data_IF_909995360005
#
_entry.id   IF_909995360005
#
_cell.length_a   1.000
_cell.length_b   1.000
_cell.length_c   1.000
_cell.angle_alpha   90.00
_cell.angle_beta   90.00
_cell.angle_gamma   90.00
#
_symmetry.space_group_name_H-M   'P 1'
#
loop_
_entity.id
_entity.type
_entity.pdbx_description
1 polymer ?
#
# COMPACT_ATOMS: atom_id res chain seq x y z
N UNK A 1 -13.01 -12.92 29.08
CA UNK A 1 -13.17 -11.94 29.75
C UNK A 1 -12.59 -10.29 28.94
N UNK A 2 -13.39 -9.35 28.11
CA UNK A 2 -13.13 -8.18 27.09
C UNK A 2 -11.99 -7.38 28.01
N UNK A 3 -10.55 -7.97 27.85
CA UNK A 3 -9.57 -7.12 28.16
C UNK A 3 -9.52 -5.71 27.63
N UNK A 4 -10.24 -5.57 26.36
CA UNK A 4 -10.02 -4.18 25.91
C UNK A 4 -10.90 -3.06 26.84
N UNK A 5 -12.15 -3.75 27.75
CA UNK A 5 -13.14 -3.55 28.59
C UNK A 5 -12.25 -2.95 29.68
N UNK A 6 -11.32 -3.80 30.23
CA UNK A 6 -10.77 -2.90 31.36
C UNK A 6 -10.02 -2.05 31.25
N UNK A 7 -9.10 -2.14 29.33
CA UNK A 7 -8.40 -0.81 28.89
C UNK A 7 -9.23 0.79 29.04
N UNK A 8 -10.19 0.21 28.61
CA UNK A 8 -11.12 1.74 27.99
C UNK A 8 -12.42 1.92 29.38
N UNK A 9 -12.60 1.15 30.16
CA UNK A 9 -13.58 0.89 31.12
C UNK A 9 -14.85 0.35 31.03
N UNK A 10 -15.36 -0.16 31.62
CA UNK A 10 -16.62 -0.91 31.58
C UNK A 10 -17.40 -0.04 31.01
N UNK A 11 -17.61 1.25 30.91
CA UNK A 11 -18.68 2.26 29.85
C UNK A 11 -18.31 2.16 29.08
N UNK A 12 -17.48 1.28 27.80
CA UNK A 12 -17.40 1.47 26.79
C UNK A 12 -17.78 0.16 26.10
N UNK A 13 -18.59 0.24 25.09
CA UNK A 13 -18.85 -0.94 24.12
C UNK A 13 -18.58 -1.14 23.06
N UNK A 14 -18.20 -2.42 23.10
CA UNK A 14 -16.73 -2.53 21.93
C UNK A 14 -16.64 -4.25 21.31
N UNK A 15 -16.82 -3.65 19.59
CA UNK A 15 -17.64 -4.72 18.86
C UNK A 15 -16.28 -4.94 17.74
N UNK A 16 -15.85 -5.87 17.11
CA UNK A 16 -15.30 -6.34 16.11
C UNK A 16 -15.03 -5.41 15.10
N UNK A 17 -14.38 -4.57 14.29
CA UNK A 17 -14.48 -3.96 13.42
C UNK A 17 -14.39 -4.80 11.73
N UNK A 18 -13.63 -6.33 11.67
CA UNK A 18 -13.38 -6.62 10.93
C UNK A 18 -11.80 -6.89 10.57
N UNK A 19 -11.74 -7.13 9.12
CA UNK A 19 -10.28 -7.28 8.65
C UNK A 19 -9.55 -8.77 8.78
N UNK A 20 -8.50 -8.96 8.11
CA UNK A 20 -7.90 -10.00 7.77
C UNK A 20 -7.27 -10.74 9.05
N UNK A 21 -6.97 -10.15 10.26
CA UNK A 21 -5.90 -10.14 11.31
C UNK A 21 -7.05 -10.50 12.62
N UNK A 22 -8.34 -9.94 12.46
CA UNK A 22 -9.17 -10.01 13.42
C UNK A 22 -8.85 -8.98 15.03
N UNK A 23 -7.82 -8.01 14.43
CA UNK A 23 -6.91 -7.32 15.56
C UNK A 23 -7.57 -5.51 15.62
N UNK A 24 -8.76 -5.51 15.14
CA UNK A 24 -9.53 -4.44 14.68
C UNK A 24 -10.54 -4.00 15.72
N UNK A 25 -10.89 -2.89 15.96
CA UNK A 25 -12.21 -2.74 16.80
C UNK A 25 -12.55 -1.28 16.75
N UNK A 26 -14.01 -1.37 17.46
CA UNK A 26 -14.75 -0.41 17.13
C UNK A 26 -15.37 0.02 18.98
N UNK A 27 -15.04 1.24 19.01
CA UNK A 27 -15.52 1.07 20.57
C UNK A 27 -16.19 2.50 20.47
N UNK A 28 -17.54 2.52 21.35
CA UNK A 28 -18.74 3.64 21.22
C UNK A 28 -18.61 4.25 23.27
N UNK A 29 -18.71 5.27 23.19
CA UNK A 29 -19.43 5.62 24.85
C UNK A 29 -19.72 7.31 24.77
N UNK A 30 -20.57 7.40 25.35
CA UNK A 30 -21.40 8.41 25.56
C UNK A 30 -21.28 9.89 23.84
N UNK A 31 -21.55 9.13 22.97
CA UNK A 31 -21.40 9.95 21.90
C UNK A 31 -19.91 9.96 20.93
N UNK A 32 -19.05 9.73 21.75
CA UNK A 32 -17.84 9.21 21.31
C UNK A 32 -16.89 7.96 20.91
N UNK A 33 -16.27 7.66 19.75
CA UNK A 33 -16.31 6.90 18.79
C UNK A 33 -14.89 6.78 18.42
N UNK A 34 -14.19 5.26 18.47
CA UNK A 34 -13.28 5.21 18.47
C UNK A 34 -13.06 4.01 17.09
N UNK A 35 -11.56 4.11 16.73
CA UNK A 35 -11.04 2.79 16.03
C UNK A 35 -9.66 2.11 16.96
N UNK A 36 -9.99 1.33 17.31
CA UNK A 36 -8.61 0.22 18.37
C UNK A 36 -8.06 -0.55 16.74
N UNK A 37 -6.60 -0.68 16.81
CA UNK A 37 -5.91 -1.36 16.78
C UNK A 37 -4.75 -2.30 17.00
N UNK A 38 -4.66 -3.33 17.49
CA UNK A 38 -3.53 -3.79 18.38
C UNK A 38 -2.54 -4.31 17.64
N UNK A 39 -1.53 -3.61 18.07
CA UNK A 39 0.31 -4.10 17.72
C UNK A 39 0.49 -3.42 16.35
N UNK A 40 -0.34 -2.14 16.13
CA UNK A 40 0.23 -1.05 15.03
C UNK A 40 1.73 -1.16 15.22
N UNK A 41 2.13 -0.33 14.01
CA UNK A 41 3.26 -0.25 13.67
C UNK A 41 3.86 1.43 14.62
N UNK A 42 4.45 1.44 15.30
CA UNK A 42 5.00 2.58 15.68
C UNK A 42 5.19 3.83 14.64
N UNK A 43 5.10 3.43 13.44
CA UNK A 43 4.67 4.61 12.23
C UNK A 43 3.75 5.07 12.23
N UNK A 44 2.78 4.62 12.77
CA UNK A 44 1.31 5.12 12.79
C UNK A 44 1.99 6.92 13.02
N UNK A 45 2.35 6.90 14.68
CA UNK A 45 2.27 8.12 15.35
C UNK A 45 2.45 9.30 14.43
N UNK A 46 3.55 9.21 13.43
CA UNK A 46 4.11 10.64 12.46
C UNK A 46 3.34 10.27 11.22
N UNK A 47 2.58 9.36 10.75
CA UNK A 47 1.46 9.41 10.16
C UNK A 47 -0.27 10.35 10.26
N UNK A 48 0.23 9.98 12.06
CA UNK A 48 -1.27 10.75 12.52
C UNK A 48 -0.72 12.23 12.56
N UNK A 49 0.56 12.67 12.74
CA UNK A 49 0.88 13.75 12.84
C UNK A 49 1.17 14.85 11.27
N UNK A 50 1.32 13.78 10.33
CA UNK A 50 1.20 14.60 8.92
C UNK A 50 -0.11 14.19 8.60
N UNK A 51 -1.06 13.98 9.04
CA UNK A 51 -2.66 14.03 8.55
C UNK A 51 -2.83 13.17 7.23
N UNK A 52 -1.98 12.05 7.39
CA UNK A 52 -2.03 10.75 6.44
C UNK A 52 -3.14 9.79 6.81
N UNK A 53 -3.10 9.63 7.98
CA UNK A 53 -3.99 8.93 8.60
C UNK A 53 -4.65 9.21 9.15
N UNK A 54 -6.03 8.58 10.40
CA UNK A 54 -7.09 8.84 11.36
C UNK A 54 -6.15 9.55 12.11
N UNK A 55 -6.30 10.16 12.70
CA UNK A 55 -6.09 11.27 14.07
C UNK A 55 -6.11 9.83 15.03
N UNK A 56 -4.64 9.80 15.69
CA UNK A 56 -3.90 9.16 16.61
C UNK A 56 -4.36 9.67 17.83
N UNK A 57 -5.12 9.12 18.66
CA UNK A 57 -5.61 9.76 20.05
C UNK A 57 -4.60 9.27 20.69
N UNK A 58 -4.51 7.78 21.39
CA UNK A 58 -3.40 8.08 22.22
C UNK A 58 -2.78 6.22 21.88
N UNK A 59 -1.72 5.88 22.56
CA UNK A 59 -1.38 4.54 22.06
C UNK A 59 -0.85 4.41 23.60
N UNK A 60 -1.41 2.65 24.18
CA UNK A 60 -0.74 2.15 25.34
C UNK A 60 -0.28 0.80 25.25
N UNK A 61 0.93 0.79 25.44
CA UNK A 61 1.53 -0.87 26.15
C UNK A 61 0.55 -1.37 26.83
N UNK A 62 0.85 -2.68 27.33
CA UNK A 62 0.21 -3.42 27.89
C UNK A 62 0.86 -4.53 28.97
N UNK A 63 0.49 -5.06 29.64
CA UNK A 63 1.58 -5.56 30.29
C UNK A 63 2.37 -7.02 30.12
N UNK A 64 1.13 -7.80 28.69
CA UNK A 64 1.31 -8.92 28.36
C UNK A 64 2.01 -8.32 27.16
N UNK A 65 2.81 -7.10 26.90
CA UNK A 65 3.48 -6.81 25.96
C UNK A 65 3.04 -6.03 24.83
N UNK A 66 1.72 -5.98 24.54
CA UNK A 66 1.06 -5.64 23.41
C UNK A 66 0.89 -3.96 23.45
N UNK A 67 0.98 -3.54 22.11
CA UNK A 67 0.44 -2.18 21.73
C UNK A 67 -0.84 -2.53 21.88
N UNK A 68 -1.54 -1.26 21.97
CA UNK A 68 -2.91 -0.97 21.39
C UNK A 68 -3.10 0.84 20.97
N UNK A 69 -3.27 0.62 19.93
CA UNK A 69 -4.24 2.07 19.24
C UNK A 69 -5.29 2.36 19.33
N UNK A 70 -5.44 3.79 19.65
CA UNK A 70 -6.71 4.58 19.35
C UNK A 70 -6.67 5.64 18.15
N UNK A 71 -7.56 5.48 17.37
CA UNK A 71 -7.67 6.83 16.72
C UNK A 71 -8.94 7.13 16.41
N UNK A 72 -9.66 8.60 16.00
CA UNK A 72 -10.66 8.92 16.03
C UNK A 72 -11.69 8.14 14.75
N UNK A 73 -12.77 7.65 15.29
CA UNK A 73 -13.54 6.96 14.13
C UNK A 73 -14.16 7.88 13.16
N UNK A 74 -13.89 7.55 12.20
CA UNK A 74 -14.11 8.05 10.64
C UNK A 74 -15.30 7.85 10.12
N UNK A 75 -16.19 8.73 9.80
CA UNK A 75 -17.41 8.23 9.12
C UNK A 75 -16.71 8.68 7.73
N UNK A 76 -17.36 7.95 6.60
CA UNK A 76 -16.74 8.16 5.02
C UNK A 76 -16.81 7.19 4.51
N UNK A 77 -16.06 6.66 3.07
CA UNK A 77 -16.18 6.22 2.38
C UNK A 77 -14.61 5.36 1.69
N UNK A 78 -14.44 4.43 1.72
CA UNK A 78 -13.38 4.22 0.12
C UNK A 78 -13.69 4.73 -0.98
N UNK A 79 -12.69 5.16 -1.19
CA UNK A 79 -12.62 5.05 -2.78
C UNK A 79 -12.58 4.32 -3.96
N UNK A 80 -13.44 4.74 -5.01
CA UNK A 80 -13.77 3.83 -6.40
C UNK A 80 -12.09 3.89 -7.02
N UNK A 81 -12.40 3.14 -8.05
CA UNK A 81 -11.27 2.98 -9.17
C UNK A 81 -10.98 4.42 -9.71
N UNK A 82 -12.71 4.88 -10.21
CA UNK A 82 -12.57 6.04 -10.64
C UNK A 82 -12.45 7.26 -9.99
N UNK A 83 -12.48 6.90 -8.49
CA UNK A 83 -11.95 8.25 -8.00
C UNK A 83 -10.34 8.35 -8.25
N UNK A 84 -9.18 7.71 -8.32
CA UNK A 84 -8.25 7.56 -8.04
C UNK A 84 -7.11 8.40 -9.39
N UNK A 85 -7.79 8.79 -10.35
CA UNK A 85 -7.82 9.91 -11.53
C UNK A 85 -7.52 11.44 -10.71
N UNK A 86 -8.30 11.54 -9.64
CA UNK A 86 -7.81 12.50 -8.84
C UNK A 86 -7.26 13.57 -8.27
N UNK A 87 -7.50 14.99 -8.29
CA UNK A 87 -6.00 15.86 -7.56
C UNK A 87 -5.57 15.37 -6.35
N UNK A 88 -6.39 15.46 -5.33
CA UNK A 88 -6.00 14.71 -4.34
C UNK A 88 -5.27 13.50 -3.70
N UNK A 89 -5.76 12.62 -4.63
CA UNK A 89 -5.12 11.55 -4.56
C UNK A 89 -3.27 12.03 -4.94
N UNK A 90 -2.90 12.54 -6.00
CA UNK A 90 -2.01 12.68 -6.84
C UNK A 90 -1.02 13.73 -5.02
N UNK A 91 -1.60 14.66 -5.06
CA UNK A 91 -1.23 16.00 -4.06
C UNK A 91 -0.89 14.89 -2.86
N UNK A 92 -1.42 13.79 -2.16
CA UNK A 92 -1.53 13.10 -1.10
C UNK A 92 0.02 12.39 -1.09
N UNK A 93 -0.67 11.59 -2.01
CA UNK A 93 0.61 10.38 -2.67
C UNK A 93 2.16 11.51 -2.88
N UNK A 94 2.43 12.41 -3.09
CA UNK A 94 3.06 13.30 -3.31
C UNK A 94 3.54 13.77 -1.95
N UNK A 95 2.74 14.42 -0.55
CA UNK A 95 3.19 14.83 0.50
C UNK A 95 3.88 13.69 1.54
N UNK A 96 3.58 12.33 1.16
CA UNK A 96 4.05 10.86 1.68
C UNK A 96 5.47 10.85 0.69
N UNK A 97 5.59 10.93 -0.45
CA UNK A 97 6.62 10.58 -0.90
C UNK A 97 8.04 11.77 -0.62
N UNK A 98 7.76 13.30 -0.56
CA UNK A 98 7.93 13.98 -0.03
C UNK A 98 8.31 14.48 1.17
N UNK A 99 7.68 13.63 2.08
CA UNK A 99 8.07 14.13 3.68
C UNK A 99 9.39 13.15 4.22
N UNK A 100 10.73 13.95 4.46
CA UNK A 100 11.51 13.55 5.05
C UNK A 100 11.07 13.27 6.55
N UNK A 101 10.28 13.57 7.05
CA UNK A 101 9.70 13.04 8.76
C UNK A 101 9.37 11.61 8.85
N UNK A 102 8.54 11.34 7.54
CA UNK A 102 8.17 9.29 6.95
C UNK A 102 9.26 9.20 7.00
N UNK A 103 10.48 9.43 6.23
CA UNK A 103 11.52 8.84 5.51
C UNK A 103 12.59 8.72 6.61
N UNK A 104 12.67 9.20 7.95
CA UNK A 104 13.37 9.35 8.90
C UNK A 104 12.93 8.65 9.91
N UNK A 105 11.76 8.31 9.86
CA UNK A 105 11.34 7.56 10.67
C UNK A 105 11.09 5.99 10.22
N UNK A 106 10.86 5.60 9.22
CA UNK A 106 10.97 4.43 8.57
C UNK A 106 12.48 3.43 8.86
N UNK A 107 13.82 4.96 8.41
CA UNK A 107 15.32 4.70 8.49
C UNK A 107 15.10 4.37 10.06
N UNK A 108 14.99 4.91 11.05
CA UNK A 108 14.91 4.85 12.88
C UNK A 108 14.48 3.48 13.27
N UNK A 109 13.44 2.92 12.31
CA UNK A 109 12.81 1.68 12.31
C UNK A 109 13.51 0.38 11.41
N UNK A 110 14.51 1.09 11.02
CA UNK A 110 15.29 -0.29 10.53
C UNK A 110 15.33 -0.69 9.04
N UNK A 111 14.31 -0.08 8.58
CA UNK A 111 13.74 -0.37 7.28
C UNK A 111 14.65 -0.03 6.39
N UNK A 112 15.77 -0.77 5.68
CA UNK A 112 16.64 -0.32 4.62
C UNK A 112 15.56 -0.20 2.81
N UNK A 113 16.73 0.78 2.32
CA UNK A 113 16.13 0.85 0.94
C UNK A 113 15.65 -0.69 0.30
N UNK A 114 14.57 -0.36 -0.57
CA UNK A 114 14.86 -1.81 -1.59
C UNK A 114 15.22 -1.62 -2.33
N UNK A 115 15.90 -2.99 -2.83
CA UNK A 115 16.92 -3.35 -3.87
C UNK A 115 15.88 -3.89 -4.53
N UNK A 116 15.86 -3.78 -6.15
CA UNK A 116 15.01 -4.38 -7.13
C UNK A 116 15.77 -5.61 -8.00
N UNK A 117 17.07 -6.25 -7.91
CA UNK A 117 17.19 -7.03 -7.55
C UNK A 117 17.00 -8.24 -6.24
N UNK A 118 16.82 -7.90 -5.53
CA UNK A 118 16.32 -8.91 -4.33
C UNK A 118 14.86 -8.74 -4.15
N UNK A 119 14.10 -8.31 -4.77
CA UNK A 119 13.06 -8.28 -5.37
C UNK A 119 12.60 -8.81 -6.48
N UNK A 120 13.33 -9.26 -7.48
CA UNK A 120 13.51 -10.14 -8.35
C UNK A 120 13.93 -11.68 -7.99
N UNK A 121 14.42 -11.52 -7.56
CA UNK A 121 15.53 -12.82 -6.92
C UNK A 121 14.14 -13.88 -5.80
N UNK A 122 13.04 -12.80 -4.96
CA UNK A 122 12.48 -13.38 -4.16
C UNK A 122 11.16 -13.83 -5.11
N UNK A 123 10.69 -13.03 -5.95
CA UNK A 123 9.41 -13.41 -6.81
C UNK A 123 9.98 -14.42 -7.70
N UNK A 124 11.36 -14.61 -8.21
CA UNK A 124 11.59 -15.60 -9.13
C UNK A 124 11.31 -17.30 -8.23
N UNK A 125 12.28 -16.51 -7.08
CA UNK A 125 11.99 -18.29 -5.61
C UNK A 125 10.49 -18.21 -5.16
N UNK A 126 9.48 -17.72 -5.27
CA UNK A 126 7.98 -17.44 -5.11
C UNK A 126 7.27 -18.30 -6.49
N UNK A 127 7.75 -18.02 -7.84
CA UNK A 127 7.24 -18.68 -8.52
C UNK A 127 7.61 -19.98 -8.99
N UNK A 128 8.67 -20.15 -8.27
CA UNK A 128 9.70 -21.56 -8.51
C UNK A 128 9.03 -22.41 -7.46
N UNK A 129 9.18 -22.11 -6.13
CA UNK A 129 7.86 -22.79 -5.18
C UNK A 129 6.83 -23.28 -5.26
N UNK A 130 6.06 -22.76 -6.19
CA UNK A 130 5.10 -23.20 -6.81
C UNK A 130 4.46 -23.71 -8.12
N UNK A 131 6.08 -24.18 -8.70
CA UNK A 131 5.85 -24.97 -9.67
C UNK A 131 4.96 -24.11 -10.88
N UNK A 132 4.99 -22.70 -10.81
CA UNK A 132 4.29 -22.10 -12.19
C UNK A 132 5.61 -21.93 -13.18
N UNK A 133 4.85 -22.32 -14.47
CA UNK A 133 5.66 -22.25 -15.65
C UNK A 133 4.46 -21.86 -17.19
N UNK A 134 4.08 -21.37 -16.46
CA UNK A 134 3.23 -20.56 -17.91
C UNK A 134 4.54 -19.42 -18.56
N UNK A 135 3.96 -19.44 -19.60
CA UNK A 135 4.89 -18.56 -20.89
C UNK A 135 4.87 -17.51 -20.90
N UNK A 136 3.44 -17.21 -20.03
CA UNK A 136 3.70 -15.41 -19.72
C UNK A 136 4.07 -15.02 -18.68
N UNK A 137 4.29 -15.64 -17.89
CA UNK A 137 4.94 -15.63 -16.41
C UNK A 137 6.80 -15.44 -16.73
N UNK A 138 6.97 -16.35 -17.34
CA UNK A 138 8.20 -16.48 -17.97
C UNK A 138 8.83 -15.36 -18.74
N UNK A 139 7.78 -14.67 -19.53
CA UNK A 139 8.23 -13.49 -20.71
C UNK A 139 8.41 -12.52 -19.60
N UNK A 140 7.32 -12.39 -18.60
CA UNK A 140 7.35 -11.18 -17.67
C UNK A 140 8.47 -11.17 -16.86
N UNK A 141 9.15 -12.44 -16.49
CA UNK A 141 10.21 -12.40 -15.50
C UNK A 141 11.86 -12.40 -16.58
N UNK A 142 11.40 -12.40 -17.81
CA UNK A 142 12.52 -11.73 -18.52
C UNK A 142 12.51 -10.75 -19.07
N UNK A 143 11.48 -10.00 -18.96
CA UNK A 143 11.67 -8.44 -18.60
C UNK A 143 12.11 -7.82 -17.89
N UNK A 144 11.71 -8.29 -16.86
CA UNK A 144 12.02 -7.82 -15.48
C UNK A 144 13.80 -8.05 -15.47
N UNK A 145 13.99 -9.26 -15.98
CA UNK A 145 15.51 -9.11 -15.51
C UNK A 145 16.34 -8.53 -17.13
N UNK A 146 15.94 -8.27 -17.68
CA UNK A 146 16.53 -7.64 -18.82
C UNK A 146 16.60 -5.90 -18.96
N UNK A 147 16.01 -5.09 -18.01
CA UNK A 147 15.52 -3.90 -17.17
C UNK A 147 16.12 -3.64 -16.30
N UNK A 148 16.69 -4.85 -15.24
CA UNK A 148 16.93 -4.82 -13.45
C UNK A 148 17.94 -3.18 -13.67
N UNK A 149 18.93 -3.17 -14.66
CA UNK A 149 19.95 -1.91 -14.39
C UNK A 149 19.15 -1.12 -14.79
N UNK A 150 18.14 -0.48 -15.49
CA UNK A 150 17.75 0.63 -15.72
C UNK A 150 16.59 1.16 -14.95
N UNK A 151 16.19 0.35 -13.67
CA UNK A 151 15.70 0.60 -12.70
C UNK A 151 16.11 1.10 -11.60
N UNK A 152 17.45 0.80 -11.43
CA UNK A 152 18.32 1.49 -10.19
C UNK A 152 17.87 2.83 -10.22
N UNK A 153 17.33 3.49 -9.64
CA UNK A 153 16.85 4.62 -9.24
C UNK A 153 17.57 5.14 -7.96
N UNK A 154 18.22 6.44 -7.77
CA UNK A 154 19.36 6.61 -6.53
C UNK A 154 18.03 7.54 -5.43
N UNK A 155 17.19 8.37 -5.78
CA UNK A 155 16.17 8.63 -4.84
C UNK A 155 15.42 7.86 -4.01
N UNK A 156 15.40 7.51 -3.07
CA UNK A 156 14.25 6.80 -2.43
C UNK A 156 13.52 7.43 -1.42
N UNK A 157 12.30 7.24 -1.45
CA UNK A 157 11.10 7.85 -0.77
C UNK A 157 10.57 6.54 0.26
N UNK A 158 9.55 7.37 1.06
CA UNK A 158 8.69 6.30 1.51
C UNK A 158 7.63 5.71 0.49
N UNK A 159 6.90 4.59 0.09
CA UNK A 159 6.42 4.23 -0.74
C UNK A 159 5.36 3.25 0.13
N UNK A 160 3.90 2.92 0.11
CA UNK A 160 2.88 2.48 0.53
C UNK A 160 2.66 1.00 0.44
N UNK A 161 2.96 0.54 -1.10
CA UNK A 161 3.54 -0.81 -1.67
C UNK A 161 1.90 -1.51 -1.26
N UNK A 162 0.89 -0.85 -1.43
CA UNK A 162 -0.56 -1.08 -1.67
C UNK A 162 -1.41 -0.17 -1.79
N UNK A 163 -1.59 0.61 -3.04
CA UNK A 163 -1.84 1.70 -3.43
C UNK A 163 -3.25 1.43 -4.03
N UNK A 164 -3.94 0.22 -3.54
CA UNK A 164 -5.26 -0.09 -3.75
C UNK A 164 -6.64 0.37 -3.40
N UNK A 165 -7.48 1.47 -4.19
CA UNK A 165 -8.69 2.49 -3.92
C UNK A 165 -9.33 1.72 -3.12
N UNK A 166 -8.91 0.55 -2.27
CA UNK A 166 -9.74 0.10 -0.91
C UNK A 166 -9.07 0.75 0.35
N UNK A 167 -7.41 1.33 0.33
CA UNK A 167 -7.11 1.92 0.95
C UNK A 167 -6.88 3.24 1.65
N UNK A 168 -7.66 3.85 0.41
CA UNK A 168 -8.34 5.25 0.40
C UNK A 168 -9.61 5.56 0.90
N UNK A 169 -9.14 6.58 1.84
CA UNK A 169 -10.89 6.37 2.83
C UNK A 169 -10.76 8.42 2.82
N UNK A 170 -11.95 8.65 2.32
CA UNK A 170 -12.97 10.06 2.11
C UNK A 170 -13.56 10.56 3.19
N UNK A 171 -13.25 11.58 4.20
CA UNK A 171 -14.08 11.11 5.24
C UNK A 171 -15.20 12.52 4.57
N UNK A 172 -16.22 12.46 5.53
CA UNK A 172 -17.62 13.39 5.07
C UNK A 172 -16.83 14.99 5.10
N UNK A 173 -15.96 15.10 6.18
CA UNK A 173 -15.49 16.61 6.01
C UNK A 173 -14.71 16.99 4.68
N UNK A 174 -14.69 15.96 3.12
CA UNK A 174 -13.42 16.24 2.18
C UNK A 174 -11.79 16.14 2.49
N UNK A 175 -11.77 15.28 3.88
CA UNK A 175 -10.57 14.84 3.88
C UNK A 175 -10.45 13.85 3.56
N UNK A 176 -9.15 13.45 2.49
CA UNK A 176 -8.47 12.14 1.76
C UNK A 176 -7.33 11.31 3.21
N UNK A 177 -7.31 10.15 3.47
CA UNK A 177 -6.77 9.46 4.03
C UNK A 177 -5.99 8.08 3.32
N UNK A 178 -4.74 8.09 3.44
CA UNK A 178 -4.36 6.77 3.17
C UNK A 178 -3.89 5.59 4.50
N UNK A 179 -4.87 4.33 4.38
CA UNK A 179 -4.30 3.47 5.61
C UNK A 179 -3.85 2.21 5.13
N UNK A 180 -3.66 1.57 5.87
CA UNK A 180 -2.95 0.13 6.05
C UNK A 180 -1.57 0.10 5.47
N UNK A 181 -0.64 0.78 6.66
CA UNK A 181 0.61 1.28 5.94
C UNK A 181 1.46 -0.03 6.82
N UNK A 182 1.27 -1.00 6.86
CA UNK A 182 1.86 -2.15 7.86
C UNK A 182 3.07 -2.74 6.31
N UNK A 183 2.91 -2.62 5.35
CA UNK A 183 3.90 -3.10 4.13
C UNK A 183 4.76 -1.91 3.29
N UNK A 184 4.47 -0.81 4.04
CA UNK A 184 5.26 0.55 3.70
C UNK A 184 6.77 0.06 3.70
N UNK A 185 7.96 0.26 2.56
CA UNK A 185 8.56 0.66 2.30
C UNK A 185 9.50 1.93 1.86
N UNK A 186 10.84 2.14 2.02
CA UNK A 186 11.83 3.27 1.51
C UNK A 186 12.04 2.38 -0.05
N UNK A 187 11.40 3.04 -1.41
CA UNK A 187 12.01 2.56 -2.48
C UNK A 187 11.67 4.14 -3.13
N UNK A 188 11.77 3.33 -4.81
CA UNK A 188 11.55 4.09 -5.27
C UNK A 188 10.42 4.66 -5.82
N UNK A 189 9.98 5.94 -6.10
CA UNK A 189 8.48 6.57 -6.01
C UNK A 189 7.63 5.61 -7.31
N UNK A 190 8.22 4.80 -8.15
CA UNK A 190 7.72 4.79 -9.22
C UNK A 190 7.06 2.70 -8.65
N UNK A 191 7.59 2.58 -7.21
CA UNK A 191 6.74 1.51 -7.03
C UNK A 191 5.24 1.45 -6.65
N UNK A 192 5.10 2.85 -6.20
CA UNK A 192 3.29 3.49 -5.97
C UNK A 192 3.16 4.11 -7.30
N UNK A 193 3.40 4.70 -7.55
CA UNK A 193 3.43 5.14 -9.26
C UNK A 193 2.94 4.54 -10.02
N UNK A 194 3.39 3.62 -10.47
CA UNK A 194 3.09 2.18 -11.51
C UNK A 194 1.77 1.88 -11.02
N UNK A 195 1.78 0.63 -9.87
CA UNK A 195 0.19 0.02 -9.95
C UNK A 195 -0.95 1.07 -10.33
N UNK A 196 -0.72 2.30 -9.23
CA UNK A 196 -1.65 3.42 -9.67
C UNK A 196 -1.79 4.00 -10.79
N UNK A 197 -1.24 4.36 -11.50
CA UNK A 197 -1.26 4.92 -12.97
C UNK A 197 -1.65 3.39 -13.82
N UNK A 198 -1.37 2.34 -13.59
CA UNK A 198 -1.61 1.41 -14.58
C UNK A 198 -3.11 0.86 -14.13
N UNK A 199 -3.59 0.45 -12.88
CA UNK A 199 -5.02 0.22 -12.67
C UNK A 199 -5.88 1.20 -12.90
N UNK A 200 -5.77 2.53 -12.55
CA UNK A 200 -6.75 3.15 -12.39
C UNK A 200 -6.57 4.64 -13.28
N UNK A 201 -5.59 5.04 -14.47
CA UNK A 201 -5.68 5.66 -14.88
C UNK A 201 -5.28 5.30 -16.60
N UNK A 202 -6.23 6.11 -17.13
CA UNK A 202 -6.42 6.07 -18.65
C UNK A 202 -4.87 6.77 -19.15
N UNK A 203 -4.15 5.73 -19.75
CA UNK A 203 -2.99 5.86 -20.56
C UNK A 203 -2.59 7.88 -21.23
N UNK A 204 -3.34 8.04 -22.03
CA UNK A 204 -3.35 9.80 -21.96
C UNK A 204 -4.00 10.78 -21.19
N UNK A 205 -4.02 10.49 -19.96
CA UNK A 205 -3.85 11.16 -18.43
C UNK A 205 -2.60 10.83 -17.05
N UNK A 206 -2.08 10.35 -18.01
CA UNK A 206 -0.93 10.05 -17.16
C UNK A 206 0.18 11.13 -17.33
N UNK A 207 0.42 11.89 -18.06
CA UNK A 207 1.21 13.07 -18.12
C UNK A 207 0.34 14.31 -17.06
N UNK A 208 -1.06 14.48 -16.72
CA UNK A 208 -1.70 15.25 -16.88
C UNK A 208 -1.51 15.18 -15.28
N UNK A 209 -1.86 13.29 -14.65
CA UNK A 209 -1.82 13.03 -13.23
C UNK A 209 -0.57 13.22 -12.92
N UNK A 210 0.79 12.98 -13.46
CA UNK A 210 2.09 12.95 -13.12
C UNK A 210 2.72 14.57 -12.53
N UNK A 211 2.04 15.49 -13.60
CA UNK A 211 1.79 16.91 -13.13
C UNK A 211 1.37 17.33 -12.10
N UNK A 212 -0.06 16.70 -12.06
CA UNK A 212 -0.66 17.12 -10.26
C UNK A 212 0.62 16.57 -8.95
N UNK A 213 0.72 15.24 -9.44
CA UNK A 213 1.55 14.77 -8.33
C UNK A 213 3.54 15.63 -8.43
N UNK A 214 3.75 16.25 -9.03
CA UNK A 214 4.65 17.19 -9.44
C UNK A 214 5.56 16.86 -10.25
N UNK A 215 5.66 15.40 -10.97
CA UNK A 215 7.33 15.20 -12.11
C UNK A 215 6.63 14.87 -13.46
N UNK A 216 7.48 14.94 -13.88
CA UNK A 216 7.08 14.48 -15.39
C UNK A 216 7.44 13.14 -16.10
N UNK A 217 6.76 12.77 -16.76
CA UNK A 217 6.75 11.36 -17.86
C UNK A 217 8.12 11.16 -18.71
N UNK A 218 8.97 10.66 -17.85
CA UNK A 218 9.87 10.51 -18.08
C UNK A 218 9.87 8.91 -19.33
N UNK A 219 10.48 8.82 -20.34
CA UNK A 219 10.69 7.31 -20.79
C UNK A 219 11.17 5.87 -19.19
N UNK A 220 12.52 6.61 -18.62
CA UNK A 220 12.62 6.42 -17.22
C UNK A 220 12.33 5.88 -16.26
N UNK A 221 11.14 7.30 -15.89
CA UNK A 221 10.23 6.85 -15.27
C UNK A 221 8.91 5.44 -15.64
N UNK A 222 8.95 5.77 -17.07
CA UNK A 222 7.49 4.82 -17.49
C UNK A 222 8.22 3.70 -17.23
N UNK A 223 9.27 3.27 -17.82
CA UNK A 223 9.78 1.94 -17.65
C UNK A 223 9.89 1.46 -16.36
N UNK A 224 10.60 2.33 -14.94
CA UNK A 224 10.64 1.65 -13.64
C UNK A 224 8.93 1.27 -13.51
N UNK A 225 7.91 2.43 -13.83
CA UNK A 225 6.80 2.27 -13.14
C UNK A 225 6.09 0.39 -13.62
N UNK A 226 6.86 0.33 -15.32
CA UNK A 226 6.21 -0.90 -16.10
C UNK A 226 6.85 -2.40 -15.15
N UNK A 227 8.18 -2.00 -14.89
CA UNK A 227 8.62 -3.02 -13.94
C UNK A 227 8.60 -3.16 -12.51
N UNK A 228 7.85 -2.32 -11.85
CA UNK A 228 7.07 -2.06 -10.52
C UNK A 228 5.90 -3.02 -10.43
N UNK A 229 5.13 -2.63 -11.17
CA UNK A 229 3.68 -3.21 -11.76
C UNK A 229 3.97 -4.76 -11.56
N UNK A 230 4.50 -4.86 -13.09
CA UNK A 230 4.72 -6.30 -13.41
C UNK A 230 5.61 -7.24 -12.32
N UNK A 231 5.96 -6.51 -11.65
CA UNK A 231 7.06 -7.64 -10.37
C UNK A 231 5.80 -7.64 -9.46
N UNK A 232 5.16 -7.06 -9.02
CA UNK A 232 4.08 -6.98 -8.34
C UNK A 232 3.00 -8.12 -8.73
N UNK A 233 2.24 -7.77 -10.06
CA UNK A 233 1.01 -8.79 -10.62
C UNK A 233 1.90 -10.18 -10.55
N UNK A 234 3.36 -10.72 -11.09
CA UNK A 234 3.89 -11.92 -10.70
C UNK A 234 3.74 -12.27 -9.56
N UNK A 235 4.29 -11.82 -8.59
CA UNK A 235 4.52 -12.03 -7.33
C UNK A 235 2.68 -12.38 -6.28
N UNK A 236 2.29 -11.54 -6.88
CA UNK A 236 0.25 -12.39 -6.16
C UNK A 236 0.23 -12.98 -7.25
N UNK A 237 -0.35 -13.36 -8.19
CA UNK A 237 -0.53 -14.84 -9.13
C UNK A 237 0.67 -15.78 -8.06
N UNK A 238 1.59 -15.85 -7.92
CA UNK A 238 2.29 -17.04 -6.94
C UNK A 238 1.90 -16.78 -5.68
N UNK A 239 1.96 -16.22 -5.25
CA UNK A 239 1.11 -16.04 -3.78
C UNK A 239 -0.62 -16.92 -3.56
N UNK A 240 -1.12 -16.20 -4.47
CA UNK A 240 -2.59 -17.17 -5.03
C UNK A 240 -2.28 -18.27 -5.46
N UNK A 241 -1.73 -18.47 -6.42
CA UNK A 241 -1.56 -20.09 -6.61
C UNK A 241 -1.08 -21.20 -5.45
N UNK A 242 -0.10 -20.15 -4.20
CA UNK A 242 0.16 -21.29 -3.07
C UNK A 242 -1.00 -21.05 -2.60
N UNK A 243 -1.97 -20.50 -2.37
CA UNK A 243 -2.77 -20.19 -1.38
C UNK A 243 -4.47 -21.10 -1.96
N UNK A 244 -4.37 -21.71 -3.14
CA UNK A 244 -5.22 -22.96 -3.62
C UNK A 244 -6.17 -21.31 -4.23
N UNK A 245 -6.20 -20.41 -4.45
CA UNK A 245 -7.55 -19.23 -4.62
C UNK A 245 -7.08 -19.02 -5.89
N UNK A 246 -8.01 -20.33 -6.33
CA UNK A 246 -7.88 -20.44 -8.09
C UNK A 246 -8.67 -18.99 -8.88
N UNK A 247 -9.70 -18.26 -8.43
CA UNK A 247 -10.35 -17.64 -8.74
C UNK A 247 -9.49 -16.47 -8.94
N UNK A 248 -8.90 -15.64 -7.84
CA UNK A 248 -7.94 -14.73 -7.92
C UNK A 248 -6.59 -15.26 -8.89
N UNK A 249 -6.15 -16.43 -8.79
CA UNK A 249 -5.01 -16.92 -9.85
C UNK A 249 -5.51 -16.45 -11.42
N UNK A 250 -7.04 -17.26 -11.72
CA UNK A 250 -7.06 -16.60 -13.27
C UNK A 250 -7.47 -15.23 -13.49
N UNK A 251 -7.78 -14.08 -12.04
CA UNK A 251 -8.35 -12.71 -12.67
C UNK A 251 -6.97 -12.21 -12.96
N UNK A 252 -5.63 -12.59 -12.05
CA UNK A 252 -4.80 -11.95 -12.21
C UNK A 252 -3.83 -12.76 -13.29
N UNK A 253 -3.82 -13.26 -13.87
CA UNK A 253 -3.13 -14.06 -15.41
C UNK A 253 -3.80 -13.18 -16.30
N UNK A 254 -5.26 -12.91 -16.22
CA UNK A 254 -5.74 -12.38 -17.61
C UNK A 254 -4.94 -10.77 -17.16
N UNK A 255 -5.14 -10.20 -15.97
CA UNK A 255 -4.57 -8.57 -15.51
C UNK A 255 -2.92 -8.74 -16.09
N UNK A 256 -1.90 -10.18 -16.46
CA UNK A 256 -0.81 -10.37 -16.63
C UNK A 256 -0.63 -9.87 -18.23
N UNK A 257 -2.05 -10.37 -18.96
CA UNK A 257 -1.64 -10.35 -20.62
C UNK A 257 -2.22 -9.50 -20.54
N UNK A 258 -2.77 -8.54 -19.88
CA UNK A 258 -3.31 -6.98 -20.67
C UNK A 258 -2.05 -6.11 -20.02
N UNK A 259 -1.40 -6.33 -19.16
CA UNK A 259 -0.37 -5.63 -18.76
C UNK A 259 0.57 -5.81 -19.64
N UNK A 260 1.31 -6.85 -20.04
CA UNK A 260 2.31 -6.99 -20.94
C UNK A 260 2.41 -6.92 -22.59
N UNK A 261 0.90 -6.66 -22.91
CA UNK A 261 0.58 -5.53 -24.13
C UNK A 261 0.36 -3.87 -24.08
N UNK A 262 0.00 -3.53 -23.02
CA UNK A 262 0.14 -2.44 -22.62
C UNK A 262 1.84 -1.47 -22.16
N UNK A 263 2.57 -2.58 -22.01
CA UNK A 263 4.09 -2.54 -21.89
C UNK A 263 5.03 -2.40 -23.11
N UNK A 264 4.18 -3.19 -24.03
CA UNK A 264 4.94 -3.27 -25.63
C UNK A 264 4.92 -2.21 -26.75
N UNK A 265 3.30 -1.44 -26.11
CA UNK A 265 3.25 -0.04 -26.67
C UNK A 265 3.73 1.42 -26.55
#
# INVERSE_FOLDING_TARGET
>A
MNWLGQLLGSDWEIFPAGGATGDAYYAKHNGQQLFLKRNSSPFLAVLSAEGIVPKLVWTKRMENGDVITAQHWMTGRELKPKDMSERPVAELLRKIHTSKALLDMLKRLGKEPLNPGALLSQLKQAVFAVQQSSPLIQEGITYLEEHLHEVHFGEKVVCHCDVNHNNWLLSEDNQLYLIDWDGAMIADPAMDLGPLLYHYVEKPAWESWLSMYGIELTEGLRLRMAWYVLAETITFIAWHHAKGNDKRFHDAMEELHILMKRIAE
#
